data_IF_876452412093
#
_entry.id   IF_876452412093
#
_cell.length_a   1.000
_cell.length_b   1.000
_cell.length_c   1.000
_cell.angle_alpha   90.00
_cell.angle_beta   90.00
_cell.angle_gamma   90.00
#
_symmetry.space_group_name_H-M   'P 1'
#
loop_
_entity.id
_entity.type
_entity.pdbx_description
1 polymer ?
#
# COMPACT_ATOMS: atom_id res chain seq x y z
N UNK A 1 7.30 -43.26 -0.97
CA UNK A 1 6.33 -42.03 -1.65
C UNK A 1 5.13 -41.31 -0.39
N UNK A 2 5.07 -42.19 0.53
CA UNK A 2 4.51 -40.69 2.12
C UNK A 2 5.07 -39.81 2.65
N UNK A 3 6.15 -40.38 2.93
CA UNK A 3 7.16 -39.13 3.13
C UNK A 3 7.03 -37.70 2.75
N UNK A 4 7.23 -37.89 1.25
CA UNK A 4 7.36 -36.81 0.12
C UNK A 4 5.81 -36.03 0.24
N UNK A 5 4.71 -36.63 0.45
CA UNK A 5 3.33 -36.26 0.63
C UNK A 5 3.25 -35.13 1.45
N UNK A 6 3.75 -35.39 3.16
CA UNK A 6 3.35 -34.61 3.94
C UNK A 6 4.61 -33.81 3.80
N UNK A 7 5.79 -33.92 3.60
CA UNK A 7 6.40 -32.33 3.07
C UNK A 7 6.15 -31.41 2.30
N UNK A 8 5.27 -32.20 1.10
CA UNK A 8 4.40 -31.06 0.21
C UNK A 8 3.09 -30.22 0.79
N UNK A 9 2.75 -31.29 1.72
CA UNK A 9 1.04 -30.66 2.29
C UNK A 9 1.82 -29.56 3.74
N UNK A 10 3.10 -29.67 4.27
CA UNK A 10 3.33 -28.99 4.99
C UNK A 10 3.72 -27.37 4.55
N UNK A 11 4.56 -27.93 3.15
CA UNK A 11 4.55 -26.47 2.84
C UNK A 11 3.68 -25.83 2.31
N UNK A 12 2.50 -26.47 1.78
CA UNK A 12 1.28 -25.78 1.33
C UNK A 12 0.90 -25.20 2.48
N UNK A 13 0.76 -25.79 3.56
CA UNK A 13 0.25 -25.25 4.44
C UNK A 13 1.04 -23.45 5.47
N UNK A 14 2.22 -24.38 5.27
CA UNK A 14 3.21 -22.88 5.64
C UNK A 14 2.56 -21.79 4.71
N UNK A 15 3.00 -21.89 3.42
CA UNK A 15 2.53 -20.76 2.20
C UNK A 15 1.35 -20.55 2.28
N UNK A 16 0.27 -21.36 2.65
CA UNK A 16 -1.29 -20.63 2.52
C UNK A 16 -1.45 -19.65 3.91
N UNK A 17 -0.55 -20.43 5.48
CA UNK A 17 -0.78 -19.10 6.35
C UNK A 17 -0.20 -18.19 6.18
N UNK A 18 0.72 -17.85 5.19
CA UNK A 18 1.60 -16.76 5.02
C UNK A 18 0.53 -15.95 4.02
N UNK A 19 -0.30 -16.43 3.31
CA UNK A 19 -1.31 -16.03 2.18
C UNK A 19 -2.58 -15.49 2.74
N UNK A 20 -2.52 -15.33 4.21
CA UNK A 20 -3.74 -14.61 5.17
C UNK A 20 -3.17 -13.09 4.48
N UNK A 21 -3.67 -12.60 3.03
CA UNK A 21 -2.77 -11.30 2.49
C UNK A 21 -2.86 -10.21 3.17
N UNK A 22 -1.85 -9.55 4.06
CA UNK A 22 -1.44 -8.86 4.34
C UNK A 22 -1.12 -7.61 3.62
N UNK A 23 -2.42 -6.76 3.09
CA UNK A 23 -2.29 -5.57 2.03
C UNK A 23 -1.01 -5.16 2.30
N UNK A 24 0.16 -4.58 0.66
CA UNK A 24 1.07 -4.19 1.07
C UNK A 24 0.81 -2.66 -0.03
N UNK A 25 1.48 -1.64 0.96
CA UNK A 25 1.34 -0.10 0.37
C UNK A 25 2.40 0.34 0.38
N UNK A 26 2.66 1.32 -1.07
CA UNK A 26 3.55 2.29 -1.11
C UNK A 26 3.33 3.07 0.15
N UNK A 27 4.22 3.83 0.47
CA UNK A 27 4.23 4.70 1.65
C UNK A 27 5.30 5.90 1.39
N UNK A 28 4.89 7.17 1.70
CA UNK A 28 5.62 8.55 1.26
C UNK A 28 4.78 9.27 2.06
N UNK A 29 5.49 11.08 2.30
CA UNK A 29 5.03 12.08 2.75
C UNK A 29 5.52 13.07 1.81
N UNK A 30 6.29 13.16 1.31
CA UNK A 30 6.92 14.33 0.50
C UNK A 30 7.21 13.87 -1.07
N UNK A 31 7.03 14.95 -2.08
CA UNK A 31 6.91 14.72 -3.15
C UNK A 31 8.61 13.84 -3.38
N UNK A 32 9.67 14.39 -2.47
CA UNK A 32 10.72 13.58 -2.54
C UNK A 32 10.87 12.03 -2.71
N UNK A 33 10.54 11.99 -1.70
CA UNK A 33 10.79 10.40 -0.79
C UNK A 33 9.29 9.32 -1.79
N UNK A 34 8.02 10.29 -2.05
CA UNK A 34 7.81 9.33 -3.27
C UNK A 34 7.81 9.33 -4.99
N UNK A 35 8.81 9.82 -4.95
CA UNK A 35 10.53 9.15 -5.97
C UNK A 35 10.67 7.49 -5.64
N UNK A 36 10.80 7.38 -4.82
CA UNK A 36 11.45 6.00 -4.50
C UNK A 36 10.61 5.65 -2.89
N UNK A 37 9.02 5.42 -3.32
CA UNK A 37 8.52 4.93 -1.76
C UNK A 37 8.91 3.83 -1.02
N UNK A 38 8.51 3.95 0.20
CA UNK A 38 8.63 2.56 0.66
C UNK A 38 7.75 1.68 0.43
N UNK A 39 7.72 0.40 0.69
CA UNK A 39 7.02 -0.53 1.04
C UNK A 39 6.53 -0.78 2.56
N UNK A 40 5.43 -0.78 3.05
CA UNK A 40 4.92 -1.51 4.09
C UNK A 40 3.79 -2.35 3.74
N UNK A 41 3.64 -3.19 4.90
CA UNK A 41 2.40 -4.13 5.00
C UNK A 41 1.45 -3.09 6.05
N UNK A 42 0.67 -3.11 5.64
CA UNK A 42 -0.86 -2.57 6.16
C UNK A 42 -0.97 -3.17 7.75
N UNK A 43 -1.01 -2.30 8.81
CA UNK A 43 -1.45 -2.69 9.84
C UNK A 43 -2.29 -1.28 10.57
N UNK A 44 -3.24 -1.22 11.58
CA UNK A 44 -3.13 -0.37 12.64
C UNK A 44 -2.75 0.57 12.74
N UNK A 45 -0.97 0.63 12.99
CA UNK A 45 0.19 1.40 13.21
C UNK A 45 0.18 2.14 12.08
N UNK A 46 0.46 1.50 10.83
CA UNK A 46 0.82 2.18 9.36
C UNK A 46 -0.48 2.78 8.96
N UNK A 47 -2.03 2.38 8.99
CA UNK A 47 -2.80 3.43 9.13
C UNK A 47 -3.12 4.55 9.91
N UNK A 48 -3.12 4.49 11.14
CA UNK A 48 -2.74 5.53 12.14
C UNK A 48 -1.51 6.56 11.67
N UNK A 49 -0.91 6.34 11.65
CA UNK A 49 0.90 7.18 10.75
C UNK A 49 -0.03 7.61 9.74
N UNK A 50 -0.63 7.17 8.42
CA UNK A 50 -0.86 7.73 7.59
C UNK A 50 -2.24 8.73 7.94
N UNK A 51 -3.34 8.59 9.12
CA UNK A 51 -3.97 9.09 9.38
C UNK A 51 -3.52 10.50 10.48
N UNK A 52 -2.65 10.57 10.85
CA UNK A 52 -1.52 11.47 11.36
C UNK A 52 -1.24 12.19 10.34
N UNK A 53 -0.70 12.17 9.16
CA UNK A 53 -0.05 13.15 8.25
C UNK A 53 -1.36 13.81 7.62
N UNK A 54 -2.68 12.76 7.33
CA UNK A 54 -3.91 13.50 7.31
C UNK A 54 -4.21 14.79 7.91
N UNK A 55 -3.82 14.45 8.84
CA UNK A 55 -4.42 15.42 10.32
C UNK A 55 -3.39 16.76 10.12
N UNK A 56 -2.51 16.71 9.82
CA UNK A 56 -1.91 17.58 9.37
C UNK A 56 -2.85 18.81 8.63
N UNK A 57 -3.30 18.51 7.25
CA UNK A 57 -3.46 19.15 6.29
C UNK A 57 -5.19 19.22 6.33
N UNK A 58 -5.93 18.69 6.82
CA UNK A 58 -7.06 18.02 6.72
C UNK A 58 -8.04 18.42 8.40
N UNK A 59 -9.14 19.00 8.42
CA UNK A 59 -10.52 18.68 9.29
C UNK A 59 -10.80 17.30 9.22
N UNK A 60 -11.64 16.87 10.99
CA UNK A 60 -11.90 16.10 10.87
C UNK A 60 -11.67 14.59 10.94
N UNK A 61 -10.14 14.10 10.95
CA UNK A 61 -9.83 13.19 10.84
C UNK A 61 -10.10 12.24 11.91
N UNK A 62 -10.93 11.56 11.53
CA UNK A 62 -11.37 10.39 12.32
C UNK A 62 -10.56 9.42 12.77
N UNK A 63 -10.45 9.10 14.18
CA UNK A 63 -9.48 7.92 14.66
C UNK A 63 -10.51 6.82 14.33
N UNK A 64 -10.26 5.96 13.62
CA UNK A 64 -11.33 4.82 13.67
C UNK A 64 -10.37 3.96 13.48
N UNK A 65 -10.62 2.64 13.49
CA UNK A 65 -9.54 1.13 13.46
C UNK A 65 -10.24 0.24 12.45
N UNK A 66 -9.77 -0.30 11.89
CA UNK A 66 -10.29 -1.56 11.24
C UNK A 66 -9.82 -2.53 10.63
N UNK A 67 -9.81 -3.96 10.84
CA UNK A 67 -9.36 -4.67 9.96
C UNK A 67 -9.12 -5.09 8.98
N UNK A 68 -9.79 -3.66 8.46
CA UNK A 68 -9.85 -3.49 6.17
C UNK A 68 -8.66 -2.75 6.77
N UNK A 69 -7.74 -2.50 5.67
CA UNK A 69 -7.13 -1.45 4.70
C UNK A 69 -7.44 -1.12 3.65
N UNK A 70 -6.81 -0.08 3.44
CA UNK A 70 -6.63 0.48 1.21
C UNK A 70 -5.62 1.24 1.60
N UNK A 71 -4.69 0.85 0.70
CA UNK A 71 -3.76 1.96 -0.02
C UNK A 71 -4.52 2.81 -0.59
N UNK A 72 -3.64 4.22 0.45
CA UNK A 72 -3.99 6.00 -0.12
C UNK A 72 -3.03 6.26 -0.84
N UNK A 73 -3.56 7.03 -1.86
CA UNK A 73 -2.30 7.92 -2.69
C UNK A 73 -2.89 9.13 -2.90
N UNK A 74 -2.36 10.29 -2.32
CA UNK A 74 -2.48 11.98 -2.40
C UNK A 74 -1.82 12.75 -2.41
N UNK A 75 -2.05 13.69 -3.50
CA UNK A 75 -1.04 14.30 -3.72
C UNK A 75 -1.54 16.46 -3.61
N UNK A 76 -1.09 17.40 -3.24
CA UNK A 76 -1.49 18.58 -3.06
C UNK A 76 -0.93 19.34 -3.67
N UNK A 77 -1.17 20.45 -4.55
CA UNK A 77 -1.07 21.20 -5.49
C UNK A 77 -1.02 22.88 -5.06
N UNK A 78 -0.14 23.45 -5.42
CA UNK A 78 -0.25 24.91 -5.23
C UNK A 78 0.68 25.38 -6.18
N UNK A 79 -0.03 26.55 -7.15
CA UNK A 79 0.25 27.21 -8.39
C UNK A 79 0.85 26.35 -9.28
N UNK A 80 0.24 25.07 -9.81
CA UNK A 80 0.71 23.82 -10.63
C UNK A 80 1.61 23.08 -10.18
N UNK A 81 2.59 23.66 -8.80
CA UNK A 81 3.69 22.77 -8.13
C UNK A 81 2.90 21.88 -6.90
N UNK A 82 3.52 20.36 -7.29
CA UNK A 82 3.56 19.40 -6.44
C UNK A 82 4.03 19.80 -4.89
N UNK A 83 3.51 20.52 -4.28
CA UNK A 83 4.05 20.98 -2.36
C UNK A 83 3.99 19.27 -1.31
N UNK A 84 2.99 18.68 -1.49
CA UNK A 84 2.94 17.67 -0.70
C UNK A 84 2.54 16.53 -1.44
N UNK A 85 2.94 15.15 -0.97
CA UNK A 85 2.25 14.07 -1.37
C UNK A 85 2.50 13.10 -0.59
N UNK A 86 1.36 12.07 -0.16
CA UNK A 86 1.11 11.42 0.86
C UNK A 86 0.78 10.10 0.00
N UNK A 87 1.26 8.79 0.41
CA UNK A 87 0.98 7.74 0.16
C UNK A 87 0.64 6.93 1.60
N UNK A 88 -0.04 5.58 1.73
CA UNK A 88 0.43 4.92 2.63
C UNK A 88 -1.17 4.40 2.74
N UNK A 89 -1.28 3.49 4.14
CA UNK A 89 -2.24 2.63 4.40
C UNK A 89 -3.53 3.79 5.08
N UNK A 90 -4.58 3.16 4.82
CA UNK A 90 -5.84 3.91 5.29
C UNK A 90 -6.97 2.97 6.09
N UNK A 91 -7.23 3.80 6.90
CA UNK A 91 -8.80 2.85 7.34
C UNK A 91 -10.12 3.47 6.28
N UNK A 92 -10.74 2.23 5.97
CA UNK A 92 -11.63 2.81 4.84
C UNK A 92 -12.43 3.82 5.42
N UNK A 93 -13.05 3.42 6.75
CA UNK A 93 -14.20 4.41 7.14
C UNK A 93 -13.77 5.95 7.33
N UNK A 94 -12.24 6.15 6.84
CA UNK A 94 -12.10 7.72 7.61
C UNK A 94 -12.37 8.48 6.33
N UNK A 95 -12.66 7.82 5.65
CA UNK A 95 -12.69 8.98 4.20
C UNK A 95 -11.95 9.72 3.52
N UNK A 96 -10.88 9.46 4.05
CA UNK A 96 -9.44 10.30 3.39
C UNK A 96 -9.47 11.00 2.01
N UNK A 97 -10.19 10.92 1.00
CA UNK A 97 -10.34 11.69 0.25
C UNK A 97 -11.81 12.44 0.04
N UNK A 98 -12.52 12.30 1.22
CA UNK A 98 -13.41 13.21 1.06
C UNK A 98 -13.72 14.31 2.16
N UNK A 99 -12.06 13.98 3.00
CA UNK A 99 -12.04 15.18 4.23
C UNK A 99 -11.62 16.19 3.32
N UNK A 100 -11.73 17.26 4.05
CA UNK A 100 -11.67 19.03 3.74
C UNK A 100 -10.55 19.59 4.55
N UNK A 101 -9.74 20.07 3.56
CA UNK A 101 -8.62 20.66 3.99
C UNK A 101 -8.81 21.53 5.65
N UNK A 102 -7.98 21.63 5.57
CA UNK A 102 -8.17 23.28 7.12
C UNK A 102 -7.88 24.34 6.55
N UNK A 103 -8.30 25.11 7.39
CA UNK A 103 -8.34 26.66 6.64
C UNK A 103 -7.10 27.50 6.20
N UNK A 104 -5.79 27.30 7.19
CA UNK A 104 -5.00 27.19 6.80
C UNK A 104 -3.99 27.09 5.60
N UNK A 105 -4.60 25.33 5.01
CA UNK A 105 -4.13 25.18 3.75
C UNK A 105 -5.27 25.34 2.76
N UNK A 106 -6.73 25.87 3.15
CA UNK A 106 -7.66 26.11 1.53
C UNK A 106 -6.90 26.98 0.69
N UNK A 107 -5.91 27.61 0.34
CA UNK A 107 -5.36 27.83 -0.82
C UNK A 107 -5.06 26.64 -1.96
N UNK A 108 -4.18 25.57 -0.86
CA UNK A 108 -4.08 24.25 -1.57
C UNK A 108 -5.39 23.58 -2.73
N UNK A 109 -4.82 22.79 -3.56
CA UNK A 109 -6.03 22.49 -4.71
C UNK A 109 -5.59 21.03 -4.03
N UNK A 110 -6.30 20.09 -3.72
CA UNK A 110 -6.16 18.68 -4.08
C UNK A 110 -6.51 18.53 -4.96
N UNK A 111 -5.40 17.96 -6.03
CA UNK A 111 -5.39 17.80 -7.30
C UNK A 111 -5.86 15.97 -7.68
N UNK A 112 -5.49 15.18 -6.95
CA UNK A 112 -5.73 13.53 -6.72
C UNK A 112 -5.57 13.27 -5.53
N UNK A 113 -6.77 12.56 -5.54
CA UNK A 113 -6.80 11.35 -4.12
C UNK A 113 -7.26 10.37 -4.83
N UNK A 114 -6.49 9.31 -4.42
CA UNK A 114 -7.39 7.51 -4.60
C UNK A 114 -7.21 6.85 -3.40
N UNK A 115 -8.08 6.12 -3.79
CA UNK A 115 -7.84 5.05 -2.44
C UNK A 115 -7.90 3.28 -3.04
N UNK A 116 -7.22 2.94 -2.53
CA UNK A 116 -7.86 1.11 -3.25
C UNK A 116 -7.37 0.19 -2.33
N UNK A 117 -7.93 -1.21 -2.62
CA UNK A 117 -7.43 -2.54 -2.18
C UNK A 117 -6.81 -3.12 -2.08
N UNK A 118 -5.97 -3.30 -3.48
CA UNK A 118 -5.16 -3.94 -4.16
C UNK A 118 -3.48 -3.73 -3.81
N UNK A 119 -2.75 -4.89 -3.89
CA UNK A 119 -1.42 -4.80 -3.28
C UNK A 119 -0.32 -4.05 -4.32
N UNK A 120 0.16 -3.01 -3.77
CA UNK A 120 0.94 -2.12 -4.10
C UNK A 120 0.05 -1.25 -4.81
N UNK A 121 -0.98 -1.18 -4.98
CA UNK A 121 -1.86 0.06 -6.00
C UNK A 121 -1.94 0.73 -6.07
N UNK A 122 -1.23 1.70 -5.04
CA UNK A 122 -0.98 3.29 -4.66
C UNK A 122 0.08 3.59 -5.41
N UNK A 123 0.28 2.70 -6.40
CA UNK A 123 1.61 3.17 -7.29
C UNK A 123 1.35 4.47 -8.13
N UNK A 124 1.60 5.40 -7.94
CA UNK A 124 1.69 6.42 -8.73
C UNK A 124 1.68 6.40 -10.14
N UNK A 125 0.93 6.83 -11.59
CA UNK A 125 0.94 6.49 -12.70
C UNK A 125 2.03 6.71 -13.66
N UNK A 126 2.58 7.56 -12.67
CA UNK A 126 4.38 8.06 -13.59
C UNK A 126 5.24 6.99 -13.17
N UNK A 127 5.16 6.37 -12.55
CA UNK A 127 6.59 5.53 -12.29
C UNK A 127 5.45 4.22 -12.61
N UNK A 128 5.98 3.79 -13.82
CA UNK A 128 6.33 1.89 -14.58
C UNK A 128 6.07 1.31 -13.25
N UNK A 129 5.38 0.43 -13.30
CA UNK A 129 5.13 -0.72 -12.36
C UNK A 129 6.94 -1.43 -13.02
N UNK A 130 8.00 -1.46 -11.76
CA UNK A 130 8.90 -2.43 -12.55
C UNK A 130 8.50 -3.54 -12.34
N UNK A 131 9.02 -4.04 -13.60
CA UNK A 131 8.20 -5.58 -13.84
C UNK A 131 9.14 -6.99 -13.14
N UNK A 132 9.82 -5.82 -12.11
CA UNK A 132 10.85 -7.28 -11.56
C UNK A 132 10.16 -7.96 -10.37
N UNK A 133 9.28 -8.15 -10.37
CA UNK A 133 8.13 -8.37 -8.64
C UNK A 133 7.58 -9.83 -9.66
N UNK A 134 6.75 -9.59 -10.88
CA UNK A 134 6.40 -10.68 -11.74
C UNK A 134 7.47 -12.00 -11.89
N UNK A 135 8.66 -11.16 -12.10
CA UNK A 135 9.87 -12.12 -12.53
C UNK A 135 10.29 -13.00 -11.30
N UNK A 136 10.34 -12.73 -10.17
CA UNK A 136 10.72 -13.43 -8.88
C UNK A 136 9.95 -14.69 -8.51
N UNK A 137 8.24 -14.20 -8.72
CA UNK A 137 7.42 -14.97 -8.03
C UNK A 137 7.90 -16.70 -9.28
N UNK A 138 7.89 -16.09 -11.22
CA UNK A 138 7.87 -17.45 -11.74
C UNK A 138 9.17 -18.04 -11.96
N UNK A 139 10.40 -17.66 -11.22
CA UNK A 139 11.68 -18.48 -11.44
C UNK A 139 11.60 -19.40 -9.94
N UNK A 140 10.80 -19.05 -8.91
CA UNK A 140 10.58 -20.05 -7.87
C UNK A 140 9.52 -20.86 -8.08
N UNK A 141 8.27 -21.08 -8.30
CA UNK A 141 7.40 -22.06 -8.80
C UNK A 141 8.18 -22.90 -10.14
N UNK A 142 8.85 -22.13 -11.31
CA UNK A 142 9.74 -22.95 -12.05
C UNK A 142 10.83 -23.78 -11.41
N UNK A 143 11.49 -23.41 -10.30
CA UNK A 143 12.56 -24.40 -9.93
C UNK A 143 11.39 -25.39 -9.30
N UNK A 144 10.62 -25.28 -8.44
CA UNK A 144 9.84 -26.37 -7.72
C UNK A 144 9.28 -27.20 -8.62
N UNK A 145 8.88 -27.28 -9.78
CA UNK A 145 8.19 -28.17 -10.55
C UNK A 145 9.79 -28.81 -11.18
N UNK A 146 10.63 -28.25 -11.33
CA UNK A 146 12.00 -29.08 -12.11
C UNK A 146 12.31 -29.84 -10.95
N UNK A 147 12.23 -29.84 -9.58
CA UNK A 147 12.49 -30.47 -8.64
C UNK A 147 11.31 -31.85 -8.37
N UNK A 148 10.31 -31.59 -9.26
CA UNK A 148 9.17 -32.63 -8.57
C UNK A 148 9.35 -33.69 -9.56
N UNK A 149 9.61 -33.34 -11.13
CA UNK A 149 10.03 -33.72 -12.12
C UNK A 149 11.22 -34.08 -13.04
N UNK A 150 12.30 -33.79 -12.13
CA UNK A 150 13.62 -34.98 -12.13
C UNK A 150 13.89 -35.76 -11.09
#
# INVERSE_FOLDING_TARGET
MYMKALIVSILVAFVCVQIADSLKCYTCVTPKDCKSPKKVTCTNAAANETSYYLGVYHQNVGNLTSTRFDCLALKYNWNNDVIHQLHGCVHPNVGACSLALKPAYAHYNKTWCLTCSGDKCNKNPAGKMSSSTIAIASSVLGLLLVKMYA
#
